data_IF_952386555838
#
_entry.id   IF_952386555838
#
_cell.length_a   1.000
_cell.length_b   1.000
_cell.length_c   1.000
_cell.angle_alpha   90.00
_cell.angle_beta   90.00
_cell.angle_gamma   90.00
#
_symmetry.space_group_name_H-M   'P 1'
#
loop_
_entity.id
_entity.type
_entity.pdbx_description
1 polymer ?
#
# COMPACT_ATOMS: atom_id res chain seq x y z
N UNK A 1 17.55 19.83 0.45
CA UNK A 1 17.72 18.65 1.31
C UNK A 1 19.44 18.01 0.75
N UNK A 2 20.25 17.52 1.71
CA UNK A 2 21.38 17.38 1.11
C UNK A 2 21.51 15.72 1.34
N UNK A 3 21.69 15.50 -0.08
CA UNK A 3 21.75 14.20 -1.00
C UNK A 3 22.50 12.98 -0.01
N UNK A 4 23.23 13.30 0.61
CA UNK A 4 24.06 12.45 1.53
C UNK A 4 23.49 12.14 2.90
N UNK A 5 22.44 12.74 2.64
CA UNK A 5 21.79 12.41 3.98
C UNK A 5 20.72 11.27 3.52
N UNK A 6 19.72 11.01 2.35
CA UNK A 6 19.11 10.42 2.08
C UNK A 6 20.01 8.92 1.40
N UNK A 7 21.16 9.01 1.09
CA UNK A 7 21.78 8.06 0.38
C UNK A 7 22.28 7.08 1.91
N UNK A 8 22.67 7.72 2.88
CA UNK A 8 23.22 7.44 4.07
C UNK A 8 21.66 6.16 4.72
N UNK A 9 21.05 7.45 4.81
CA UNK A 9 19.59 6.22 5.12
C UNK A 9 19.48 4.96 4.27
N UNK A 10 19.12 5.11 2.70
CA UNK A 10 19.17 3.96 1.85
C UNK A 10 20.63 2.76 2.03
N UNK A 11 21.46 3.13 2.69
CA UNK A 11 22.44 2.50 2.55
C UNK A 11 22.56 1.79 4.31
N UNK A 12 21.84 2.71 5.31
CA UNK A 12 21.54 1.75 6.85
C UNK A 12 20.27 0.59 6.29
N UNK A 13 19.71 1.15 5.55
CA UNK A 13 18.48 0.19 5.12
C UNK A 13 18.68 -1.08 5.16
N UNK A 14 19.39 -0.83 3.76
CA UNK A 14 19.86 -2.11 2.82
C UNK A 14 20.61 -3.15 3.75
N UNK A 15 21.60 -2.65 4.58
CA UNK A 15 22.97 -3.24 5.68
C UNK A 15 21.63 -4.07 6.84
N UNK A 16 20.83 -3.24 6.88
CA UNK A 16 19.48 -3.81 7.82
C UNK A 16 19.15 -5.01 7.72
N UNK A 17 18.79 -5.17 6.22
CA UNK A 17 17.80 -5.71 5.70
C UNK A 17 18.78 -7.07 5.65
N UNK A 18 20.15 -6.79 4.58
CA UNK A 18 21.30 -7.89 4.81
C UNK A 18 21.52 -8.79 5.87
N UNK A 19 21.74 -7.94 6.80
CA UNK A 19 21.96 -8.65 8.39
C UNK A 19 21.04 -9.83 8.68
N UNK A 20 19.53 -9.17 8.69
CA UNK A 20 18.10 -9.83 8.83
C UNK A 20 18.31 -10.66 7.94
N UNK A 21 18.93 -11.39 7.00
CA UNK A 21 18.24 -12.24 5.50
C UNK A 21 16.84 -11.76 4.90
N UNK A 22 16.79 -11.03 5.12
CA UNK A 22 15.04 -10.18 4.56
C UNK A 22 15.84 -9.17 3.33
N UNK A 23 16.89 -9.08 2.54
CA UNK A 23 17.12 -8.70 1.83
C UNK A 23 15.75 -8.26 0.59
N UNK A 24 15.15 -8.96 0.08
CA UNK A 24 14.29 -8.87 -1.13
C UNK A 24 12.64 -8.59 -0.71
N UNK A 25 12.41 -9.71 0.36
CA UNK A 25 11.52 -9.28 1.48
C UNK A 25 11.28 -9.34 2.74
N UNK A 26 11.14 -7.87 3.42
CA UNK A 26 11.67 -7.38 4.55
C UNK A 26 9.96 -7.29 5.02
N UNK A 27 9.15 -7.95 5.91
CA UNK A 27 8.09 -7.61 6.63
C UNK A 27 8.30 -6.88 7.93
N UNK A 28 9.29 -6.22 8.17
CA UNK A 28 9.24 -5.30 9.50
C UNK A 28 8.86 -3.86 9.05
N UNK A 29 7.52 -3.24 9.75
CA UNK A 29 7.17 -1.72 9.74
C UNK A 29 8.48 -1.10 9.46
N UNK A 30 8.00 -0.03 8.66
CA UNK A 30 9.05 1.03 8.65
C UNK A 30 10.59 0.47 7.52
N UNK A 31 10.75 -0.76 7.26
CA UNK A 31 11.33 -0.84 6.13
C UNK A 31 11.24 -0.77 5.26
N UNK A 32 12.62 -0.89 4.12
CA UNK A 32 12.01 -0.88 2.59
C UNK A 32 11.66 -2.46 2.30
N UNK A 33 11.26 -2.76 1.27
CA UNK A 33 11.52 -4.31 0.97
C UNK A 33 10.57 -4.51 -0.90
N UNK A 34 11.55 -4.69 -1.75
CA UNK A 34 11.07 -4.98 -3.16
C UNK A 34 10.33 -5.71 -3.46
N UNK A 35 9.87 -6.58 -2.34
CA UNK A 35 8.69 -7.44 -2.35
C UNK A 35 7.55 -7.06 -1.52
N UNK A 36 6.23 -7.27 -1.70
CA UNK A 36 5.28 -7.21 -0.33
C UNK A 36 4.22 -8.22 -1.04
N UNK A 37 3.76 -9.09 0.17
CA UNK A 37 3.10 -9.90 0.00
C UNK A 37 1.40 -9.84 0.87
N UNK A 38 0.41 -9.54 -0.22
CA UNK A 38 -0.71 -9.62 0.39
C UNK A 38 -1.73 -10.76 0.15
N UNK A 39 -1.84 -11.34 1.41
CA UNK A 39 -2.58 -12.67 1.44
C UNK A 39 -3.77 -12.81 2.41
N UNK A 40 -4.30 -13.58 2.22
CA UNK A 40 -5.05 -14.28 3.36
C UNK A 40 -6.51 -12.83 3.52
N UNK A 41 -6.68 -12.75 4.80
CA UNK A 41 -7.81 -12.25 5.24
C UNK A 41 -7.33 -10.56 4.41
N UNK A 42 -6.23 -9.95 4.80
CA UNK A 42 -6.03 -8.64 4.18
C UNK A 42 -6.12 -8.57 2.67
N UNK A 43 -6.09 -9.48 2.13
CA UNK A 43 -6.54 -9.66 0.49
C UNK A 43 -7.79 -9.63 0.70
N UNK A 44 -8.31 -10.33 1.33
CA UNK A 44 -9.64 -10.68 1.37
C UNK A 44 -10.66 -9.64 1.49
N UNK A 45 -10.38 -8.72 2.47
CA UNK A 45 -10.74 -7.29 2.96
C UNK A 45 -10.47 -6.56 1.97
N UNK A 46 -9.65 -6.45 1.12
CA UNK A 46 -8.91 -5.36 0.13
C UNK A 46 -10.35 -5.53 -1.18
N UNK A 47 -10.52 -6.97 -1.34
CA UNK A 47 -11.06 -6.97 -2.21
C UNK A 47 -12.40 -7.10 -2.29
N UNK A 48 -12.85 -7.16 -0.87
CA UNK A 48 -14.44 -7.13 -0.33
C UNK A 48 -14.46 -5.92 -0.86
N UNK A 49 -14.14 -4.56 -0.42
CA UNK A 49 -14.06 -3.41 -0.77
C UNK A 49 -14.19 -3.29 -1.69
N UNK A 50 -13.72 -3.40 -3.11
CA UNK A 50 -13.37 -3.14 -4.43
C UNK A 50 -14.89 -3.54 -5.02
N UNK A 51 -15.28 -4.37 -4.56
CA UNK A 51 -16.87 -5.47 -4.31
C UNK A 51 -18.08 -4.64 -4.05
N UNK A 52 -17.81 -4.28 -2.65
CA UNK A 52 -18.80 -2.66 -2.55
C UNK A 52 -18.58 -1.37 -3.42
N UNK A 53 -17.46 -1.10 -3.71
CA UNK A 53 -17.27 0.63 -4.68
C UNK A 53 -17.40 -0.28 -6.26
N UNK A 54 -17.37 -1.41 -5.93
CA UNK A 54 -17.91 -1.67 -7.83
C UNK A 54 -19.61 -1.56 -7.79
N UNK A 55 -20.10 -1.96 -6.57
CA UNK A 55 -21.78 -2.35 -6.63
C UNK A 55 -22.23 -1.06 -6.16
N UNK A 56 -21.94 -0.13 -5.59
CA UNK A 56 -22.30 1.23 -5.49
C UNK A 56 -21.95 2.30 -6.62
N UNK A 57 -21.12 2.32 -7.30
CA UNK A 57 -20.68 3.29 -8.53
C UNK A 57 -21.30 2.47 -9.62
N UNK A 58 -21.76 1.33 -10.11
CA UNK A 58 -21.82 0.78 -11.51
C UNK A 58 -23.00 1.24 -12.47
N UNK A 59 -23.92 2.26 -11.75
CA UNK A 59 -24.52 3.01 -13.22
C UNK A 59 -23.38 4.09 -13.71
N UNK A 60 -22.36 4.47 -13.20
CA UNK A 60 -21.65 5.37 -13.63
C UNK A 60 -20.62 4.96 -14.38
N UNK A 61 -20.12 3.78 -14.41
CA UNK A 61 -18.87 3.70 -15.20
C UNK A 61 -19.11 1.68 -15.04
N UNK A 62 -18.49 1.00 -15.90
CA UNK A 62 -18.24 -0.01 -15.90
C UNK A 62 -17.84 -1.09 -14.74
N UNK A 63 -18.28 -2.17 -14.54
CA UNK A 63 -17.89 -2.80 -12.94
C UNK A 63 -16.34 -3.20 -12.89
N UNK A 64 -16.02 -3.75 -14.18
CA UNK A 64 -14.57 -4.33 -14.29
C UNK A 64 -13.41 -3.25 -13.81
N UNK A 65 -13.96 -1.70 -14.31
CA UNK A 65 -12.74 -0.53 -14.38
C UNK A 65 -12.99 -0.01 -12.82
N UNK A 66 -14.31 0.19 -12.41
CA UNK A 66 -14.74 0.37 -11.25
C UNK A 66 -13.35 -0.24 -10.15
N UNK A 67 -13.98 -1.88 -10.15
CA UNK A 67 -13.04 -3.38 -9.28
C UNK A 67 -11.63 -2.71 -9.34
N UNK A 68 -10.80 -2.67 -10.89
CA UNK A 68 -9.64 -2.86 -10.84
C UNK A 68 -9.01 -1.46 -10.37
N UNK A 69 -9.18 -0.16 -10.61
CA UNK A 69 -8.94 0.69 -10.45
C UNK A 69 -9.02 0.99 -8.66
N UNK A 70 -9.84 0.59 -7.99
CA UNK A 70 -9.87 0.64 -6.12
C UNK A 70 -8.93 -0.47 -6.32
N UNK A 71 -8.86 -2.00 -6.67
CA UNK A 71 -7.97 -2.29 -6.04
C UNK A 71 -6.44 -2.31 -6.61
N UNK A 72 -6.09 -0.95 -7.36
CA UNK A 72 -4.67 -0.76 -7.32
C UNK A 72 -4.89 0.44 -6.48
N UNK A 73 -5.40 1.29 -6.33
CA UNK A 73 -5.08 2.13 -4.92
C UNK A 73 -5.14 1.58 -3.37
N UNK A 74 -5.92 0.33 -3.39
CA UNK A 74 -6.08 -0.27 -2.06
C UNK A 74 -4.73 -0.70 -1.75
N UNK A 75 -4.12 -1.69 -2.94
CA UNK A 75 -2.88 -2.40 -2.83
C UNK A 75 -1.81 -1.48 -2.86
N UNK A 76 -1.96 0.03 -3.10
CA UNK A 76 -0.48 0.94 -3.32
C UNK A 76 -0.74 1.28 -1.52
N UNK A 77 -2.07 1.70 -1.20
CA UNK A 77 -1.91 2.25 0.24
C UNK A 77 -1.79 1.38 1.41
N UNK A 78 -2.17 -0.07 1.14
CA UNK A 78 -1.61 -1.51 2.13
C UNK A 78 0.45 -0.94 2.06
N UNK A 79 0.39 -1.32 0.57
CA UNK A 79 1.82 -1.23 0.61
C UNK A 79 2.81 0.18 1.61
N UNK A 80 1.93 1.22 0.88
CA UNK A 80 2.99 2.16 1.54
C UNK A 80 2.46 2.78 3.30
N UNK A 81 1.70 2.21 4.17
CA UNK A 81 1.33 1.80 4.88
C UNK A 81 2.45 1.45 5.44
N UNK A 82 2.77 0.00 5.31
CA UNK A 82 3.78 -1.19 6.06
C UNK A 82 5.25 -0.33 5.35
N UNK A 83 5.26 0.66 4.46
CA UNK A 83 6.68 1.60 4.90
C UNK A 83 6.85 2.62 5.93
N UNK A 84 5.36 3.61 5.41
CA UNK A 84 5.73 5.06 6.40
C UNK A 84 5.66 4.54 7.71
N UNK A 85 4.43 3.47 8.37
CA UNK A 85 4.38 3.34 9.21
C UNK A 85 2.79 4.34 10.20
N UNK A 86 3.62 4.78 11.22
CA UNK A 86 2.07 6.53 11.69
C UNK A 86 2.88 7.40 11.04
N UNK A 87 3.51 7.32 9.84
CA UNK A 87 3.47 8.64 9.39
C UNK A 87 2.55 8.91 8.50
N UNK A 88 1.51 7.70 8.17
CA UNK A 88 0.35 7.74 7.05
C UNK A 88 -1.12 7.65 7.79
N UNK A 89 -2.08 8.37 7.79
CA UNK A 89 -3.19 8.36 8.67
C UNK A 89 -3.94 7.71 7.44
N UNK A 90 -4.66 6.90 8.06
CA UNK A 90 -6.06 6.01 6.67
C UNK A 90 -6.77 7.24 6.30
N UNK A 91 -7.35 6.53 5.27
CA UNK A 91 -8.14 7.40 4.70
C UNK A 91 -9.25 7.28 4.65
N UNK A 92 -10.04 8.59 5.36
CA UNK A 92 -11.32 9.07 5.72
C UNK A 92 -12.61 8.59 4.15
N UNK A 93 -12.86 7.84 4.13
CA UNK A 93 -14.07 8.05 2.57
C UNK A 93 -15.41 8.22 2.70
N UNK A 94 -15.70 8.61 3.92
CA UNK A 94 -17.20 9.39 4.26
C UNK A 94 -16.51 10.83 4.15
N UNK A 95 -15.53 11.12 4.05
CA UNK A 95 -15.69 12.71 3.81
C UNK A 95 -15.43 13.19 2.67
N UNK A 96 -14.02 12.22 1.85
CA UNK A 96 -14.11 12.25 0.38
C UNK A 96 -14.54 11.19 -0.22
N UNK A 97 -15.51 12.15 -1.12
CA UNK A 97 -16.57 11.69 -2.21
C UNK A 97 -15.62 12.11 -3.55
N UNK A 98 -15.25 11.31 -3.83
CA UNK A 98 -14.20 10.82 -4.84
C UNK A 98 -12.97 10.80 -4.72
N UNK A 99 -11.63 9.19 -5.26
CA UNK A 99 -10.45 9.68 -5.32
C UNK A 99 -10.53 7.93 -5.78
N UNK A 100 -9.27 7.75 -6.08
CA UNK A 100 -9.17 6.26 -6.89
C UNK A 100 -8.29 5.40 -6.17
N UNK A 101 -8.09 5.69 -4.86
CA UNK A 101 -7.42 4.82 -3.57
C UNK A 101 -6.14 6.19 -3.21
#
# INVERSE_FOLDING_TARGET
MDWITILRAQQADFTQRLKFGCLLRCEKEGLHSELTVIHGNSLKRLRDFCWEMADKFKRNAPVRRIFINNMQGKLAEEVVKARLAGIVSKVDYEIKHGGDG
#
